data_IF_026569907125
#
_entry.id   IF_026569907125
#
_cell.length_a   1.000
_cell.length_b   1.000
_cell.length_c   1.000
_cell.angle_alpha   90.00
_cell.angle_beta   90.00
_cell.angle_gamma   90.00
#
_symmetry.space_group_name_H-M   'P 1'
#
loop_
_entity.id
_entity.type
_entity.pdbx_description
1 polymer ?
#
# COMPACT_ATOMS: atom_id res chain seq x y z
N UNK A 1 -12.00 -7.38 -7.15
CA UNK A 1 -12.87 -6.50 -6.04
C UNK A 1 -12.61 -5.36 -5.86
N UNK A 2 -13.78 -4.58 -4.86
CA UNK A 2 -13.62 -3.10 -4.46
C UNK A 2 -13.30 -3.22 -3.10
N UNK A 3 -12.07 -2.04 -2.84
CA UNK A 3 -11.14 -1.86 -1.91
C UNK A 3 -10.82 -0.50 -1.92
N UNK A 4 -10.40 -0.05 -0.15
CA UNK A 4 -10.45 1.23 0.08
C UNK A 4 -8.72 1.28 0.46
N UNK A 5 -8.07 2.24 0.24
CA UNK A 5 -6.32 2.23 0.72
C UNK A 5 -6.00 3.44 2.03
N UNK A 6 -5.92 3.14 2.95
CA UNK A 6 -5.81 4.48 4.05
C UNK A 6 -4.23 4.69 4.36
N UNK A 7 -3.36 5.46 4.23
CA UNK A 7 -2.17 5.62 4.32
C UNK A 7 -1.76 6.28 5.49
N UNK A 8 -0.37 6.35 5.96
CA UNK A 8 0.08 7.47 7.01
C UNK A 8 1.47 7.15 6.50
N UNK A 9 2.35 8.61 6.20
CA UNK A 9 3.90 8.74 5.39
C UNK A 9 3.94 10.09 6.85
N UNK A 10 5.41 9.25 7.13
CA UNK A 10 5.97 9.95 8.00
C UNK A 10 7.44 10.56 7.35
N UNK A 11 7.52 12.04 7.11
CA UNK A 11 8.42 12.63 6.64
C UNK A 11 10.11 12.73 7.07
N UNK A 12 9.90 12.13 8.59
CA UNK A 12 11.36 12.15 9.75
C UNK A 12 11.69 10.40 9.55
N UNK A 13 11.09 9.72 9.03
CA UNK A 13 11.56 8.11 8.47
C UNK A 13 11.94 7.89 7.35
N UNK A 14 10.68 8.49 6.57
CA UNK A 14 10.38 8.24 5.23
C UNK A 14 9.95 7.08 4.76
N UNK A 15 8.79 6.18 5.84
CA UNK A 15 8.13 5.36 5.89
C UNK A 15 6.74 5.49 5.61
N UNK A 16 6.05 4.77 4.74
CA UNK A 16 5.02 4.84 4.14
C UNK A 16 4.06 3.13 4.95
N UNK A 17 2.98 3.15 5.85
CA UNK A 17 2.10 2.11 6.12
C UNK A 17 0.74 2.95 5.45
N UNK A 18 0.61 1.48 4.38
CA UNK A 18 -0.62 1.45 3.82
C UNK A 18 -1.70 0.50 4.13
N UNK A 19 -3.21 0.59 4.56
CA UNK A 19 -3.73 -0.96 4.91
C UNK A 19 -4.86 -0.53 3.68
N UNK A 20 -4.78 -1.72 2.93
CA UNK A 20 -5.24 -2.55 1.45
C UNK A 20 -6.46 -2.99 2.25
N UNK A 21 -8.20 -2.48 2.59
CA UNK A 21 -9.16 -3.46 2.79
C UNK A 21 -9.84 -3.61 1.83
N UNK A 22 -10.50 -4.69 1.93
CA UNK A 22 -11.48 -5.74 0.72
C UNK A 22 -12.69 -5.43 1.18
N UNK A 23 -13.39 -4.70 0.31
CA UNK A 23 -15.09 -4.72 0.73
C UNK A 23 -15.41 -6.11 0.61
N UNK A 24 -16.40 -6.31 1.78
CA UNK A 24 -16.99 -7.89 2.42
C UNK A 24 -18.29 -7.93 0.68
N UNK A 25 -18.02 -9.20 0.29
CA UNK A 25 -18.66 -9.76 -0.57
C UNK A 25 -18.55 -9.28 -1.81
N UNK A 26 -17.18 -8.91 -2.08
CA UNK A 26 -16.53 -8.53 -3.39
C UNK A 26 -15.16 -9.23 -3.89
N UNK A 27 -15.36 -10.10 -5.21
CA UNK A 27 -15.00 -11.26 -5.68
C UNK A 27 -15.11 -12.82 -5.13
N UNK A 28 -14.16 -13.54 -5.06
CA UNK A 28 -14.66 -15.06 -4.20
C UNK A 28 -14.52 -14.61 -2.85
N UNK A 29 -16.15 -14.72 -2.57
CA UNK A 29 -16.34 -14.75 -1.22
C UNK A 29 -15.24 -15.56 -0.06
N UNK A 30 -15.80 -17.00 -0.44
CA UNK A 30 -14.65 -17.78 0.43
C UNK A 30 -12.66 -17.51 0.51
N UNK A 31 -12.46 -16.22 -0.38
CA UNK A 31 -11.11 -15.72 -0.29
C UNK A 31 -11.06 -14.08 0.08
N UNK A 32 -12.11 -13.32 0.24
CA UNK A 32 -12.21 -12.29 0.35
C UNK A 32 -12.89 -11.44 1.54
N UNK A 33 -13.25 -12.48 3.06
CA UNK A 33 -13.92 -11.73 3.62
C UNK A 33 -13.01 -11.14 4.76
N UNK A 34 -12.93 -9.40 4.18
CA UNK A 34 -12.91 -8.14 4.96
C UNK A 34 -11.51 -8.56 5.64
N UNK A 35 -10.83 -9.00 4.62
CA UNK A 35 -9.15 -9.14 4.14
C UNK A 35 -8.50 -7.94 4.36
N UNK A 36 -7.62 -7.77 5.45
CA UNK A 36 -6.72 -6.24 5.66
C UNK A 36 -5.60 -6.67 4.82
N UNK A 37 -4.87 -6.28 3.99
CA UNK A 37 -3.32 -6.12 3.27
C UNK A 37 -2.69 -4.88 4.23
N UNK A 38 -1.63 -5.52 4.66
CA UNK A 38 -0.86 -4.06 5.16
C UNK A 38 0.09 -4.29 4.56
N UNK A 39 1.18 -2.72 4.11
CA UNK A 39 2.06 -2.61 3.62
C UNK A 39 2.88 -1.71 4.04
N UNK A 40 4.22 -2.29 4.47
CA UNK A 40 5.38 -1.59 5.03
C UNK A 40 6.46 -1.10 3.83
N UNK A 41 6.32 0.45 3.47
CA UNK A 41 7.22 0.61 2.63
C UNK A 41 7.82 1.58 3.01
N UNK A 42 9.48 1.85 2.30
CA UNK A 42 10.21 2.65 2.96
C UNK A 42 10.28 3.54 1.35
N UNK A 43 10.88 4.95 1.37
CA UNK A 43 11.30 5.40 0.01
C UNK A 43 12.94 5.05 0.29
N UNK A 44 13.01 4.51 -1.09
CA UNK A 44 14.09 4.16 -1.89
C UNK A 44 14.72 5.19 -3.04
N UNK A 45 15.89 6.38 -2.08
CA UNK A 45 16.33 7.11 -3.18
C UNK A 45 17.11 7.15 -4.41
N UNK A 46 17.37 5.65 -3.93
CA UNK A 46 18.58 5.20 -5.55
C UNK A 46 18.43 4.90 -6.70
N UNK A 47 16.81 4.02 -6.12
CA UNK A 47 16.19 3.87 -7.15
C UNK A 47 14.66 4.67 -7.15
N UNK A 48 14.15 5.58 -6.79
CA UNK A 48 13.26 6.92 -6.73
C UNK A 48 11.85 5.93 -6.82
N UNK A 49 11.27 4.93 -5.59
CA UNK A 49 10.36 4.45 -5.58
C UNK A 49 10.63 3.65 -4.01
N UNK A 50 8.87 3.54 -3.85
CA UNK A 50 8.97 3.14 -2.14
C UNK A 50 9.27 2.05 -2.29
N UNK A 51 9.68 0.87 -1.18
CA UNK A 51 9.78 -0.58 -1.38
C UNK A 51 10.07 -1.33 0.18
N UNK A 52 9.18 -2.21 0.00
CA UNK A 52 9.15 -2.78 1.47
C UNK A 52 8.04 -4.63 1.52
N UNK A 53 7.68 -4.61 2.15
CA UNK A 53 6.66 -6.09 2.40
C UNK A 53 5.28 -5.49 2.14
N UNK A 54 4.30 -6.63 1.88
CA UNK A 54 3.23 -6.47 2.66
C UNK A 54 3.20 -7.87 2.91
N UNK A 55 1.85 -7.54 3.59
CA UNK A 55 1.47 -8.70 5.02
C UNK A 55 -0.30 -8.79 4.59
N UNK A 56 -0.57 -10.39 4.62
CA UNK A 56 -2.16 -10.31 4.99
C UNK A 56 -2.27 -11.76 5.85
N UNK A 57 -2.66 -11.39 6.97
CA UNK A 57 -3.15 -12.43 7.98
C UNK A 57 -4.87 -12.55 8.23
N UNK A 58 -5.26 -13.41 7.73
CA UNK A 58 -6.91 -14.28 8.30
C UNK A 58 -6.71 -15.05 9.05
N UNK A 59 -8.33 -15.94 9.75
CA UNK A 59 -7.79 -17.15 10.00
C UNK A 59 -7.43 -18.51 9.22
N UNK A 60 -7.55 -17.92 7.94
CA UNK A 60 -7.45 -19.19 7.26
C UNK A 60 -6.43 -18.83 6.46
N UNK A 61 -5.81 -17.68 6.15
CA UNK A 61 -4.55 -17.80 5.27
C UNK A 61 -3.25 -16.79 5.78
N UNK A 62 -2.16 -16.91 5.25
CA UNK A 62 -1.20 -16.27 5.83
C UNK A 62 -0.43 -15.69 4.51
N UNK A 63 -0.08 -14.64 4.14
CA UNK A 63 0.56 -14.11 2.80
C UNK A 63 1.80 -12.68 3.47
N UNK A 64 3.14 -12.96 2.73
CA UNK A 64 3.71 -12.29 2.60
C UNK A 64 4.71 -12.26 1.17
N UNK A 65 5.15 -10.82 0.86
CA UNK A 65 6.15 -11.09 -0.06
C UNK A 65 6.56 -9.01 -0.05
N UNK A 66 7.32 -9.30 -1.33
CA UNK A 66 8.21 -8.02 -1.68
C UNK A 66 6.89 -6.82 -2.26
N UNK A 67 6.93 -5.58 -2.13
CA UNK A 67 6.00 -4.18 -2.80
C UNK A 67 7.25 -3.26 -3.51
N UNK A 68 6.85 -3.18 -3.92
CA UNK A 68 7.32 -2.13 -4.84
C UNK A 68 5.90 -0.19 -5.66
N UNK A 69 6.26 0.22 -5.02
CA UNK A 69 5.39 1.17 -5.43
C UNK A 69 6.45 2.33 -6.58
N UNK A 70 6.18 2.46 -7.40
CA UNK A 70 6.73 3.14 -8.54
C UNK A 70 6.06 4.50 -8.44
N UNK A 71 6.58 5.41 -8.52
CA UNK A 71 5.90 7.18 -8.30
C UNK A 71 6.24 7.09 -9.76
N UNK A 72 5.39 6.93 -10.97
CA UNK A 72 5.17 7.56 -12.62
C UNK A 72 5.29 9.14 -12.97
N UNK A 73 6.01 9.13 -13.60
CA UNK A 73 6.56 10.71 -14.03
C UNK A 73 5.29 11.45 -14.09
N UNK A 74 4.07 11.64 -13.97
CA UNK A 74 2.75 12.00 -13.93
C UNK A 74 2.53 12.61 -12.61
N UNK A 75 3.20 11.82 -11.30
CA UNK A 75 3.19 12.00 -10.32
C UNK A 75 4.02 13.54 -9.76
N UNK A 76 4.97 13.39 -10.07
CA UNK A 76 5.46 14.54 -9.89
C UNK A 76 4.99 16.26 -10.47
N UNK A 77 3.84 16.49 -11.17
CA UNK A 77 3.24 17.51 -11.47
C UNK A 77 2.19 17.75 -10.65
N UNK A 78 1.87 16.93 -9.75
CA UNK A 78 0.93 16.78 -8.33
C UNK A 78 1.73 17.62 -6.85
N UNK A 79 2.92 16.83 -7.14
CA UNK A 79 3.67 17.57 -5.38
C UNK A 79 3.68 19.08 -5.54
N UNK A 80 4.46 19.72 -7.03
CA UNK A 80 4.30 21.10 -7.18
C UNK A 80 3.17 22.02 -7.02
N UNK A 81 2.09 21.78 -6.81
CA UNK A 81 0.83 22.00 -6.72
C UNK A 81 0.46 21.82 -5.24
N UNK A 82 0.65 21.41 -4.02
CA UNK A 82 0.56 21.57 -3.13
C UNK A 82 1.29 22.17 -2.14
N UNK A 83 2.24 23.00 -2.49
CA UNK A 83 3.52 23.70 -2.11
C UNK A 83 3.02 25.40 -2.38
N UNK A 84 2.62 25.28 -3.43
CA UNK A 84 1.74 27.06 -3.11
C UNK A 84 0.41 27.78 -2.49
#
# INVERSE_FOLDING_TARGET
GIFTIDGVFSSQTHRMDLIKTYERDTGNSNENIGHQVTLQLTWNSDHNQFEGKWFVRTSNYRGEGIFELKLDEFSELLIDRLND
#
